data_IF_921082664652
#
_entry.id   IF_921082664652
#
_cell.length_a   1.000
_cell.length_b   1.000
_cell.length_c   1.000
_cell.angle_alpha   90.00
_cell.angle_beta   90.00
_cell.angle_gamma   90.00
#
_symmetry.space_group_name_H-M   'P 1'
#
loop_
_entity.id
_entity.type
_entity.pdbx_description
1 polymer ?
#
# COMPACT_ATOMS: atom_id res chain seq x y z
N UNK A 1 -3.78 11.91 -6.93
CA UNK A 1 -3.65 12.60 -5.77
C UNK A 1 -2.37 12.35 -5.53
N UNK A 2 -1.92 13.25 -4.98
CA UNK A 2 -0.10 13.09 -4.45
C UNK A 2 -0.06 13.35 -3.45
N UNK A 3 -0.43 12.08 -2.23
CA UNK A 3 -0.02 12.57 -0.76
C UNK A 3 1.47 12.12 -0.62
N UNK A 4 2.04 13.14 0.18
CA UNK A 4 3.59 13.50 0.31
C UNK A 4 3.30 12.85 2.69
N UNK A 5 3.68 12.24 2.28
CA UNK A 5 3.67 11.99 4.06
C UNK A 5 2.46 11.61 4.83
N UNK A 6 1.52 11.64 4.81
CA UNK A 6 0.19 10.93 5.06
C UNK A 6 -0.20 9.54 4.91
N UNK A 7 -0.83 9.03 5.92
CA UNK A 7 -1.34 8.03 5.51
C UNK A 7 -2.64 7.75 4.67
N UNK A 8 -2.14 6.82 3.78
CA UNK A 8 -3.24 6.78 2.53
C UNK A 8 -4.29 5.48 3.17
N UNK A 9 -5.88 6.33 3.20
CA UNK A 9 -6.68 5.46 3.39
C UNK A 9 -7.68 5.46 2.32
N UNK A 10 -8.20 4.65 1.64
CA UNK A 10 -9.24 4.35 0.07
C UNK A 10 -10.27 3.64 0.58
N UNK A 11 -11.54 4.42 1.53
CA UNK A 11 -12.79 3.83 1.01
C UNK A 11 -13.42 3.87 0.69
N UNK A 12 -14.76 3.30 -0.06
CA UNK A 12 -15.03 3.06 -1.44
C UNK A 12 -14.82 3.56 -2.47
N UNK A 13 -13.43 4.13 -2.70
CA UNK A 13 -12.75 5.16 -3.25
C UNK A 13 -12.28 4.30 -4.54
N UNK A 14 -12.81 4.80 -5.86
CA UNK A 14 -11.68 4.77 -7.07
C UNK A 14 -10.78 5.96 -7.17
N UNK A 15 -9.67 5.33 -7.91
CA UNK A 15 -8.28 5.81 -8.44
C UNK A 15 -8.18 5.97 -9.36
N UNK A 16 -8.28 6.49 -10.72
CA UNK A 16 -8.15 5.68 -11.97
C UNK A 16 -6.38 5.92 -12.74
N UNK A 17 -5.86 6.94 -11.96
CA UNK A 17 -4.68 6.58 -12.06
C UNK A 17 -3.65 5.94 -11.29
N UNK A 18 -2.21 6.20 -11.47
CA UNK A 18 -1.07 5.65 -10.50
C UNK A 18 -1.23 5.89 -8.73
N UNK A 19 -0.94 5.26 -8.24
CA UNK A 19 -0.50 6.04 -6.39
C UNK A 19 0.86 5.83 -6.15
N UNK A 20 1.50 6.93 -5.97
CA UNK A 20 2.64 6.82 -5.29
C UNK A 20 2.91 7.37 -4.17
N UNK A 21 3.71 6.41 -3.16
CA UNK A 21 3.99 6.48 -1.85
C UNK A 21 5.54 6.44 -1.49
N UNK A 22 5.90 7.18 -0.70
CA UNK A 22 7.31 7.09 -0.48
C UNK A 22 7.14 5.99 1.14
N UNK A 23 6.57 7.08 2.03
CA UNK A 23 6.47 6.52 3.52
C UNK A 23 5.45 6.45 4.24
N UNK A 24 4.02 6.55 3.21
CA UNK A 24 2.82 5.94 4.17
C UNK A 24 2.65 4.98 4.16
N UNK A 25 1.85 4.58 5.12
CA UNK A 25 0.86 3.28 5.22
C UNK A 25 -0.03 3.35 4.48
N UNK A 26 -0.67 2.64 3.70
CA UNK A 26 -2.03 2.19 2.64
C UNK A 26 -2.82 1.42 3.15
N UNK A 27 -3.91 1.66 3.16
CA UNK A 27 -5.15 1.15 3.57
C UNK A 27 -6.32 1.28 2.63
N UNK A 28 -6.60 0.18 2.04
CA UNK A 28 -7.75 0.27 1.00
C UNK A 28 -9.29 -1.06 1.69
N UNK A 29 -10.07 -0.18 1.76
CA UNK A 29 -11.38 -0.66 2.37
C UNK A 29 -12.34 -0.43 1.73
N UNK A 30 -13.21 -1.59 2.06
CA UNK A 30 -15.04 -1.34 1.15
C UNK A 30 -15.21 -1.56 -0.27
N UNK A 31 -14.12 -1.90 -0.96
CA UNK A 31 -14.16 -2.21 -2.50
C UNK A 31 -13.26 -1.38 -3.26
N UNK A 32 -12.54 -0.36 -2.42
CA UNK A 32 -11.62 0.77 -3.22
C UNK A 32 -10.78 -0.09 -4.80
N UNK A 33 -11.01 0.74 -5.62
CA UNK A 33 -10.35 0.60 -6.81
C UNK A 33 -9.20 1.47 -7.43
N UNK A 34 -8.04 0.96 -7.79
CA UNK A 34 -7.03 1.79 -8.27
C UNK A 34 -7.08 1.04 -9.46
N UNK A 35 -7.36 1.45 -10.72
CA UNK A 35 -7.01 1.13 -12.10
C UNK A 35 -5.43 1.61 -12.44
N UNK A 36 -4.63 2.57 -12.06
CA UNK A 36 -3.24 2.11 -12.11
C UNK A 36 -2.33 1.44 -11.20
N UNK A 37 -1.01 1.15 -10.98
CA UNK A 37 0.02 0.76 -10.04
C UNK A 37 -0.13 1.40 -9.06
N UNK A 38 0.38 0.87 -7.94
CA UNK A 38 1.02 1.30 -6.25
C UNK A 38 2.68 1.19 -6.48
N UNK A 39 2.90 2.24 -6.30
CA UNK A 39 4.36 2.43 -6.61
C UNK A 39 4.77 2.59 -5.12
N UNK A 40 5.49 2.33 -4.39
CA UNK A 40 6.36 2.50 -3.22
C UNK A 40 7.91 2.84 -3.40
N UNK A 41 8.29 4.17 -3.17
CA UNK A 41 9.51 4.69 -3.78
C UNK A 41 10.19 4.97 -2.57
N UNK A 42 11.36 4.19 -2.28
CA UNK A 42 12.55 4.44 -1.42
C UNK A 42 12.93 6.15 -1.27
N UNK A 43 12.51 6.66 -0.64
CA UNK A 43 13.24 8.37 -0.82
C UNK A 43 14.62 8.18 -0.62
N UNK A 44 15.28 9.07 -1.56
CA UNK A 44 16.61 8.85 -1.83
C UNK A 44 17.48 9.98 -1.20
N UNK A 45 16.29 10.98 -0.53
CA UNK A 45 17.03 11.81 -0.12
C UNK A 45 17.80 12.03 1.04
N UNK A 46 19.24 12.72 1.09
CA UNK A 46 20.31 12.74 2.58
C UNK A 46 19.34 12.98 3.62
N UNK A 47 18.14 14.13 3.43
CA UNK A 47 17.39 14.42 4.78
C UNK A 47 16.72 12.97 5.11
N UNK A 48 16.09 12.06 4.52
CA UNK A 48 15.53 11.23 5.11
C UNK A 48 16.47 9.98 5.69
N UNK A 49 17.35 10.17 5.65
CA UNK A 49 18.17 9.52 6.07
C UNK A 49 18.65 9.76 7.84
N UNK A 50 18.95 10.84 7.55
CA UNK A 50 18.66 11.70 9.17
C UNK A 50 17.58 11.80 10.19
N UNK A 51 16.79 11.72 9.49
CA UNK A 51 14.86 11.59 10.59
C UNK A 51 14.66 10.28 10.45
N UNK A 52 14.56 9.32 11.92
CA UNK A 52 14.29 8.61 11.98
C UNK A 52 12.94 7.51 11.82
N UNK A 53 12.39 8.86 11.90
CA UNK A 53 10.37 8.53 11.07
C UNK A 53 10.75 7.78 9.64
N UNK A 54 11.14 8.06 9.20
CA UNK A 54 11.51 7.45 7.32
C UNK A 54 11.88 5.66 7.64
N UNK A 55 12.44 4.97 8.45
CA UNK A 55 12.97 4.37 8.23
C UNK A 55 11.89 3.25 8.84
N UNK A 56 10.87 3.89 9.16
CA UNK A 56 9.65 2.34 9.66
C UNK A 56 9.42 1.73 8.17
N UNK A 57 9.07 0.31 8.42
CA UNK A 57 8.59 -0.55 6.87
C UNK A 57 6.83 -0.03 7.18
N UNK A 58 6.52 0.68 6.01
CA UNK A 58 5.25 1.00 5.43
C UNK A 58 4.24 -0.08 5.09
N UNK A 59 3.53 0.00 6.40
CA UNK A 59 2.08 -1.20 6.05
C UNK A 59 1.08 -0.89 4.73
N UNK A 60 1.00 -1.81 4.29
CA UNK A 60 0.04 -1.80 3.10
C UNK A 60 -1.22 -2.74 3.47
N UNK A 61 -2.48 -2.41 3.55
CA UNK A 61 -3.50 -3.57 3.48
C UNK A 61 -4.52 -3.48 2.37
N UNK A 62 -4.88 -4.38 1.61
CA UNK A 62 -6.13 -4.65 0.51
C UNK A 62 -6.75 -5.14 1.13
N UNK A 63 -7.87 -4.63 1.80
CA UNK A 63 -8.98 -5.20 2.11
C UNK A 63 -10.13 -6.02 1.04
N UNK A 64 -11.29 -6.60 1.67
CA UNK A 64 -11.93 -7.22 0.56
C UNK A 64 -12.63 -6.66 -0.28
N UNK A 65 -12.84 -7.32 -1.20
CA UNK A 65 -13.44 -6.43 -2.49
C UNK A 65 -12.30 -5.92 -3.10
N UNK A 66 -11.60 -5.05 -2.60
CA UNK A 66 -10.73 -3.93 -3.39
C UNK A 66 -9.96 -4.83 -4.60
N UNK A 67 -9.36 -3.59 -5.23
CA UNK A 67 -9.13 -4.30 -6.63
C UNK A 67 -7.78 -3.38 -7.22
N UNK A 68 -6.66 -3.54 -7.09
CA UNK A 68 -5.69 -3.19 -8.32
C UNK A 68 -5.07 -3.89 -9.51
N UNK A 69 -5.71 -2.98 -10.47
CA UNK A 69 -5.46 -3.20 -12.23
C UNK A 69 -4.08 -3.15 -12.36
N UNK A 70 -3.38 -1.96 -11.85
CA UNK A 70 -1.48 -2.22 -12.32
C UNK A 70 -0.96 -2.74 -11.25
N UNK A 71 0.42 -3.04 -11.90
CA UNK A 71 1.78 -3.51 -11.00
C UNK A 71 1.78 -2.67 -9.80
N UNK A 72 1.84 -3.22 -8.60
CA UNK A 72 2.54 -3.41 -7.39
C UNK A 72 4.09 -3.32 -7.44
N UNK A 73 4.98 -1.56 -7.21
CA UNK A 73 6.09 -1.78 -7.55
C UNK A 73 6.84 -1.69 -5.91
N UNK A 74 7.58 -2.27 -4.89
CA UNK A 74 8.10 -1.63 -4.07
C UNK A 74 9.56 -1.87 -3.93
N UNK A 75 10.14 -0.16 -3.43
CA UNK A 75 11.76 -0.36 -3.83
C UNK A 75 12.15 -0.38 -2.36
N UNK A 76 11.45 -0.58 -1.09
CA UNK A 76 11.96 -0.63 0.27
C UNK A 76 11.51 -2.07 0.49
N UNK A 77 11.55 -2.44 1.34
CA UNK A 77 10.88 -3.35 2.03
C UNK A 77 9.32 -2.96 2.71
N UNK A 78 8.50 -3.53 2.86
CA UNK A 78 7.37 -3.69 2.75
C UNK A 78 6.57 -4.58 3.71
N UNK A 79 5.22 -3.88 4.53
CA UNK A 79 4.46 -5.44 4.80
C UNK A 79 3.06 -5.40 4.29
N UNK A 80 2.82 -6.14 2.97
CA UNK A 80 1.59 -6.56 2.30
C UNK A 80 1.16 -7.26 2.50
N UNK A 81 -0.41 -6.91 3.03
CA UNK A 81 -1.37 -7.54 3.58
C UNK A 81 -2.55 -7.53 2.67
N UNK A 82 -3.23 -8.74 1.97
CA UNK A 82 -3.68 -8.83 0.74
C UNK A 82 -5.42 -9.75 1.65
N UNK A 83 -6.09 -9.25 1.33
CA UNK A 83 -7.11 -10.30 1.40
C UNK A 83 -7.38 -10.97 0.68
N UNK A 84 -7.87 -12.47 0.75
CA UNK A 84 -8.15 -13.78 0.06
C UNK A 84 -9.26 -12.96 -1.24
N UNK A 85 -10.34 -11.66 -0.82
CA UNK A 85 -11.40 -11.41 -1.52
C UNK A 85 -10.87 -10.36 -2.21
N UNK A 86 -9.35 -9.96 -2.53
CA UNK A 86 -8.95 -8.91 -2.96
C UNK A 86 -8.32 -9.56 -4.68
N UNK A 87 -8.15 -8.30 -5.43
CA UNK A 87 -7.35 -8.43 -7.08
C UNK A 87 -6.49 -7.46 -6.70
N UNK A 88 -5.52 -8.42 -7.01
CA UNK A 88 -4.09 -7.51 -6.78
C UNK A 88 -3.37 -7.88 -8.45
N UNK A 89 -2.90 -6.26 -9.18
CA UNK A 89 -1.88 -7.22 -10.12
C UNK A 89 -0.43 -7.99 -9.46
N UNK A 90 0.37 -7.63 -10.63
CA UNK A 90 1.53 -7.94 -10.12
C UNK A 90 2.50 -7.54 -9.34
N UNK A 91 2.90 -8.21 -8.67
CA UNK A 91 4.02 -7.79 -7.15
C UNK A 91 5.61 -7.84 -7.24
N UNK A 92 5.86 -6.64 -7.23
CA UNK A 92 7.30 -6.66 -7.21
C UNK A 92 8.19 -6.25 -6.17
N UNK A 93 8.96 -6.44 -5.43
CA UNK A 93 9.97 -5.94 -4.18
C UNK A 93 9.44 -6.14 -2.90
N UNK A 94 8.51 -6.85 -2.94
CA UNK A 94 7.50 -7.34 -1.48
C UNK A 94 6.92 -8.34 -1.77
N UNK A 95 6.83 -9.21 -0.20
CA UNK A 95 6.36 -10.36 0.14
C UNK A 95 4.57 -9.98 0.48
N UNK A 96 3.49 -10.95 -0.27
CA UNK A 96 2.63 -11.04 -0.25
C UNK A 96 1.93 -11.72 0.71
N UNK A 97 1.90 -11.29 2.27
CA UNK A 97 0.78 -11.81 2.72
C UNK A 97 -0.62 -11.61 2.75
N UNK A 98 -1.33 -12.91 2.52
CA UNK A 98 -2.45 -13.06 2.65
C UNK A 98 -3.28 -13.08 3.81
N UNK A 99 -4.29 -12.15 4.09
CA UNK A 99 -4.98 -12.79 4.97
C UNK A 99 -6.68 -13.33 4.99
N UNK A 100 -7.48 -13.78 5.77
CA UNK A 100 -8.78 -14.08 5.64
C UNK A 100 -9.58 -12.88 6.45
N UNK A 101 -10.98 -12.30 5.84
CA UNK A 101 -11.80 -11.50 6.43
C UNK A 101 -11.70 -10.03 6.22
N UNK A 102 -12.44 -9.18 7.15
CA UNK A 102 -12.41 -7.69 6.77
C UNK A 102 -10.57 -7.18 7.27
N UNK A 103 -10.01 -7.06 8.02
CA UNK A 103 -8.44 -6.92 8.53
C UNK A 103 -7.68 -8.14 8.56
N UNK A 104 -6.42 -8.01 8.80
CA UNK A 104 -5.20 -8.45 8.71
C UNK A 104 -4.96 -8.26 10.49
N UNK A 105 -5.14 -9.31 10.99
CA UNK A 105 -5.05 -9.24 12.53
C UNK A 105 -3.47 -8.40 13.07
N UNK A 106 -2.77 -8.69 12.21
CA UNK A 106 -1.41 -8.22 12.14
C UNK A 106 -1.24 -6.25 12.14
N UNK A 107 -2.17 -5.98 11.42
CA UNK A 107 -2.51 -4.78 10.92
C UNK A 107 -3.62 -4.13 11.88
N UNK A 108 -4.31 -4.32 13.06
CA UNK A 108 -5.31 -3.79 14.29
C UNK A 108 -4.37 -3.47 15.21
N UNK A 109 -3.02 -3.84 15.37
CA UNK A 109 -1.73 -3.03 16.43
C UNK A 109 -1.60 -1.51 16.37
#
# INVERSE_FOLDING_TARGET
ARNVNGRIQLDAASVHGDVETTAGDVRLDNGALIGGGLTVRRDQSWFATWFPMFQHEPVIVVGPGCRIAGKLVFQRPVRLYVSDHAVIGPVSGARVLRFAGTAPAAAAE
#
